data_IF_740943983274
#
_entry.id   IF_740943983274
#
_cell.length_a   1.000
_cell.length_b   1.000
_cell.length_c   1.000
_cell.angle_alpha   90.00
_cell.angle_beta   90.00
_cell.angle_gamma   90.00
#
_symmetry.space_group_name_H-M   'P 1'
#
loop_
_entity.id
_entity.type
_entity.pdbx_description
1 polymer ?
#
# COMPACT_ATOMS: atom_id res chain seq x y z
N UNK A 1 -10.38 3.70 3.01
CA UNK A 1 -9.96 3.12 1.59
C UNK A 1 -11.17 2.86 0.57
N UNK A 2 -10.82 2.64 -1.10
CA UNK A 2 -11.49 3.15 -1.93
C UNK A 2 -12.65 1.51 -2.18
N UNK A 3 -11.65 0.55 -2.06
CA UNK A 3 -11.78 -0.93 -1.97
C UNK A 3 -12.29 -1.91 -0.86
N UNK A 4 -13.16 -2.75 -1.18
CA UNK A 4 -14.10 -3.60 0.12
C UNK A 4 -13.62 -5.04 0.25
N UNK A 5 -12.79 -5.17 -0.67
CA UNK A 5 -12.40 -6.70 -1.08
C UNK A 5 -11.22 -7.17 -1.53
N UNK A 6 -9.96 -7.23 -1.80
CA UNK A 6 -9.08 -7.75 -3.00
C UNK A 6 -8.94 -7.77 -3.76
N UNK A 7 -10.33 -8.65 -4.37
CA UNK A 7 -11.09 -8.94 -5.72
C UNK A 7 -11.08 -7.61 -6.97
N UNK A 8 -11.87 -6.39 -6.02
CA UNK A 8 -11.86 -4.91 -6.32
C UNK A 8 -10.06 -4.96 -6.90
N UNK A 9 -8.87 -5.10 -6.50
CA UNK A 9 -8.01 -4.18 -6.64
C UNK A 9 -7.40 -4.70 -7.97
N UNK A 10 -7.45 -3.58 -9.15
CA UNK A 10 -6.83 -3.44 -10.76
C UNK A 10 -5.53 -4.09 -10.29
N UNK A 11 -4.62 -4.17 -9.36
CA UNK A 11 -3.14 -5.05 -9.35
C UNK A 11 -3.36 -6.62 -9.02
N UNK A 12 -4.36 -6.74 -8.16
CA UNK A 12 -4.55 -8.37 -7.86
C UNK A 12 -5.15 -8.73 -9.02
N UNK A 13 -6.47 -8.24 -10.30
CA UNK A 13 -6.94 -8.62 -11.19
C UNK A 13 -5.23 -8.93 -12.46
N UNK A 14 -4.59 -7.64 -12.01
CA UNK A 14 -3.81 -7.68 -13.58
C UNK A 14 -2.41 -9.06 -13.22
N UNK A 15 -2.25 -9.32 -11.39
CA UNK A 15 -1.45 -10.47 -10.94
C UNK A 15 -2.12 -11.79 -11.62
N UNK A 16 -3.61 -11.90 -11.42
CA UNK A 16 -4.34 -12.89 -12.06
C UNK A 16 -4.48 -13.20 -13.49
N UNK A 17 -4.22 -11.95 -14.22
CA UNK A 17 -3.98 -12.16 -15.65
C UNK A 17 -3.18 -12.67 -15.88
N UNK A 18 -1.49 -12.34 -15.21
CA UNK A 18 -0.57 -12.56 -16.10
C UNK A 18 -0.73 -14.46 -14.97
N UNK A 19 -0.92 -14.62 -14.25
CA UNK A 19 -0.92 -16.10 -13.95
C UNK A 19 -1.67 -17.21 -14.98
N UNK A 20 -2.48 -16.28 -15.52
CA UNK A 20 -3.32 -17.27 -16.41
C UNK A 20 -1.99 -17.59 -17.86
N UNK A 21 -1.76 -16.57 -18.22
CA UNK A 21 -0.85 -16.61 -19.17
C UNK A 21 0.82 -17.16 -18.78
N UNK A 22 1.08 -17.38 -17.64
CA UNK A 22 2.12 -18.68 -17.02
C UNK A 22 1.67 -19.44 -17.49
N UNK A 23 1.04 -20.10 -16.78
CA UNK A 23 0.11 -21.32 -16.61
C UNK A 23 -0.36 -21.63 -18.84
N UNK A 24 -0.75 -20.71 -19.19
CA UNK A 24 -0.79 -21.10 -21.02
C UNK A 24 1.02 -21.09 -21.52
N UNK A 25 1.43 -20.68 -21.29
CA UNK A 25 2.80 -20.25 -21.79
C UNK A 25 3.96 -22.12 -20.85
N UNK A 26 3.81 -21.85 -19.97
CA UNK A 26 4.34 -22.91 -19.42
C UNK A 26 3.85 -24.53 -19.45
N UNK A 27 2.40 -24.41 -20.50
CA UNK A 27 1.25 -25.55 -20.53
C UNK A 27 2.18 -26.16 -22.05
N UNK A 28 2.19 -24.86 -22.87
CA UNK A 28 2.39 -24.74 -24.64
C UNK A 28 4.14 -24.80 -24.76
N UNK A 29 4.46 -24.44 -23.48
CA UNK A 29 6.78 -24.84 -24.16
C UNK A 29 7.44 -25.97 -23.51
N UNK A 30 8.13 -26.55 -24.05
CA UNK A 30 8.62 -27.52 -23.54
C UNK A 30 10.25 -26.90 -22.83
N UNK A 31 9.81 -27.46 -21.54
CA UNK A 31 10.77 -26.94 -20.07
C UNK A 31 12.08 -28.50 -19.63
N UNK A 32 11.16 -29.51 -20.64
CA UNK A 32 12.39 -30.45 -20.42
C UNK A 32 14.17 -30.16 -20.57
N UNK A 33 14.82 -30.80 -19.48
CA UNK A 33 15.86 -30.75 -19.50
C UNK A 33 16.31 -29.16 -18.59
N UNK A 34 15.09 -28.21 -18.51
CA UNK A 34 15.37 -26.83 -17.79
C UNK A 34 15.60 -27.40 -15.93
N UNK A 35 15.40 -28.04 -15.46
CA UNK A 35 15.65 -28.32 -13.80
C UNK A 35 14.04 -27.85 -13.84
N UNK A 36 13.44 -27.82 -12.64
CA UNK A 36 12.42 -27.71 -12.01
C UNK A 36 12.17 -25.75 -12.53
N UNK A 37 12.37 -25.22 -13.59
CA UNK A 37 11.91 -23.90 -14.37
C UNK A 37 10.58 -23.18 -14.18
N UNK A 38 10.06 -24.84 -14.47
CA UNK A 38 8.37 -24.21 -14.95
C UNK A 38 7.80 -24.08 -13.28
N UNK A 39 7.88 -25.13 -13.04
CA UNK A 39 7.16 -24.92 -11.04
C UNK A 39 7.40 -23.99 -10.77
N UNK A 40 9.01 -23.23 -10.86
CA UNK A 40 9.29 -22.25 -9.57
C UNK A 40 8.49 -21.29 -10.55
N UNK A 41 8.62 -20.70 -11.80
CA UNK A 41 8.04 -19.42 -12.46
C UNK A 41 6.52 -20.03 -11.81
N UNK A 42 5.45 -20.91 -11.65
CA UNK A 42 4.09 -21.03 -11.67
C UNK A 42 4.58 -20.43 -10.53
N UNK A 43 4.98 -21.39 -9.33
CA UNK A 43 4.46 -20.68 -7.88
C UNK A 43 5.35 -19.02 -7.72
N UNK A 44 6.09 -18.76 -8.57
CA UNK A 44 6.09 -17.19 -8.16
C UNK A 44 5.27 -16.42 -8.65
N UNK A 45 4.36 -17.18 -9.41
CA UNK A 45 3.48 -16.01 -10.50
C UNK A 45 2.16 -16.52 -9.43
N UNK A 46 1.82 -17.19 -8.61
CA UNK A 46 0.70 -17.66 -8.00
C UNK A 46 0.83 -16.85 -6.70
N UNK A 47 2.28 -16.49 -6.14
CA UNK A 47 2.67 -16.02 -4.78
C UNK A 47 2.44 -14.48 -4.94
N UNK A 48 2.77 -13.88 -6.52
CA UNK A 48 2.42 -12.35 -6.47
C UNK A 48 0.69 -12.03 -5.77
N UNK A 49 -0.25 -12.69 -6.88
CA UNK A 49 -1.54 -12.84 -6.36
C UNK A 49 -1.66 -12.58 -4.79
N UNK A 50 -1.39 -14.13 -4.36
CA UNK A 50 -1.62 -14.68 -2.93
C UNK A 50 -1.02 -13.37 -1.87
N UNK A 51 -0.06 -13.05 -2.14
CA UNK A 51 0.65 -11.90 -0.89
C UNK A 51 -0.19 -10.51 -1.05
N UNK A 52 -1.11 -10.29 -2.29
CA UNK A 52 -1.67 -8.90 -2.42
C UNK A 52 -2.87 -9.29 -1.62
N UNK A 53 -3.13 -10.28 -1.25
CA UNK A 53 -4.67 -10.91 -1.00
C UNK A 53 -4.39 -10.93 0.22
N UNK A 54 -3.26 -11.80 0.71
CA UNK A 54 -2.88 -11.69 2.30
C UNK A 54 -3.01 -10.06 3.02
N UNK A 55 -1.99 -10.00 2.50
CA UNK A 55 -1.52 -8.40 2.83
C UNK A 55 -2.85 -7.41 2.79
N UNK A 56 -4.18 -7.17 2.20
CA UNK A 56 -5.16 -7.55 2.17
C UNK A 56 -6.08 -7.01 3.21
N UNK A 57 -6.21 -8.80 3.51
CA UNK A 57 -6.66 -9.41 4.52
C UNK A 57 -6.56 -9.65 6.01
N UNK A 58 -5.43 -8.92 6.33
CA UNK A 58 -5.09 -8.63 7.68
C UNK A 58 -4.93 -7.38 8.09
N UNK A 59 -5.91 -6.71 7.39
CA UNK A 59 -6.62 -5.21 7.71
C UNK A 59 -5.27 -3.95 8.50
N UNK A 60 -3.95 -4.45 8.45
CA UNK A 60 -3.37 -3.19 8.62
C UNK A 60 -2.09 -2.49 7.48
N UNK A 61 -2.30 -1.09 7.70
CA UNK A 61 -1.39 -0.68 6.25
C UNK A 61 0.09 -1.11 6.54
N UNK A 62 0.77 -1.60 7.98
CA UNK A 62 2.19 -2.07 7.86
C UNK A 62 2.00 -3.39 7.17
N UNK A 63 1.04 -4.40 7.58
CA UNK A 63 1.26 -6.06 7.14
C UNK A 63 1.21 -5.67 5.63
N UNK A 64 -0.12 -5.28 5.02
CA UNK A 64 -0.20 -4.50 3.77
C UNK A 64 1.16 -4.03 3.00
N UNK A 65 1.75 -3.13 3.52
CA UNK A 65 3.07 -2.83 2.78
C UNK A 65 4.27 -4.25 3.14
N UNK A 66 4.15 -4.91 4.03
CA UNK A 66 5.20 -5.93 4.10
C UNK A 66 5.12 -7.06 3.12
N UNK A 67 3.35 -7.29 3.16
CA UNK A 67 2.60 -8.54 1.76
C UNK A 67 3.42 -7.70 -0.05
N UNK A 68 3.34 -6.50 0.26
CA UNK A 68 2.84 -6.12 -0.98
C UNK A 68 4.58 -6.28 -1.50
N UNK A 69 5.34 -5.78 -0.39
CA UNK A 69 7.13 -6.41 -0.70
C UNK A 69 7.34 -7.63 -1.03
N UNK A 70 6.66 -8.67 -0.53
CA UNK A 70 6.66 -9.90 -0.81
C UNK A 70 6.38 -10.19 -2.31
N UNK A 71 5.22 -9.87 -2.68
CA UNK A 71 4.16 -9.86 -3.68
C UNK A 71 5.67 -9.68 -4.81
N UNK A 72 6.07 -8.05 -4.30
CA UNK A 72 7.26 -7.54 -5.34
C UNK A 72 8.25 -8.13 -5.84
N UNK A 73 8.70 -8.85 -4.94
CA UNK A 73 9.66 -10.00 -4.74
C UNK A 73 9.79 -11.20 -5.76
N UNK A 74 8.63 -11.66 -5.67
CA UNK A 74 7.90 -13.01 -6.72
C UNK A 74 7.56 -12.49 -7.60
N UNK A 75 6.88 -10.90 -8.30
CA UNK A 75 7.21 -10.73 -9.27
C UNK A 75 8.76 -10.69 -10.26
N UNK A 76 9.94 -9.99 -9.41
CA UNK A 76 11.03 -10.03 -9.52
C UNK A 76 11.58 -11.44 -9.83
N UNK A 77 11.38 -12.28 -9.23
CA UNK A 77 11.81 -13.60 -9.10
C UNK A 77 10.92 -14.27 -10.79
N UNK A 78 9.84 -14.12 -10.64
CA UNK A 78 9.03 -14.35 -12.24
C UNK A 78 10.21 -13.66 -13.51
N UNK A 79 10.09 -12.70 -13.66
CA UNK A 79 10.96 -12.00 -14.03
C UNK A 79 12.20 -12.52 -14.94
N UNK A 80 13.01 -12.56 -13.74
CA UNK A 80 14.62 -13.34 -13.98
C UNK A 80 14.42 -14.60 -14.83
N UNK A 81 13.44 -15.62 -14.17
CA UNK A 81 13.30 -16.49 -15.08
C UNK A 81 12.14 -16.74 -16.21
N UNK A 82 11.90 -15.40 -16.52
CA UNK A 82 11.43 -15.49 -17.98
C UNK A 82 12.36 -14.59 -18.68
N UNK A 83 12.94 -14.38 -18.09
CA UNK A 83 14.59 -13.56 -18.75
C UNK A 83 15.59 -15.18 -18.76
N UNK A 84 15.65 -15.77 -18.42
CA UNK A 84 16.67 -17.32 -18.70
C UNK A 84 15.53 -17.48 -19.89
N UNK A 85 14.30 -18.21 -20.10
CA UNK A 85 13.50 -18.39 -21.22
C UNK A 85 13.82 -17.72 -22.39
N UNK A 86 13.49 -16.59 -22.06
CA UNK A 86 13.85 -15.41 -23.32
C UNK A 86 15.53 -15.28 -23.86
N UNK A 87 16.27 -15.77 -23.66
CA UNK A 87 18.00 -15.97 -23.49
C UNK A 87 18.03 -17.57 -23.93
N UNK A 88 17.52 -18.23 -23.39
CA UNK A 88 17.28 -19.45 -24.07
C UNK A 88 16.89 -19.96 -25.55
N UNK A 89 17.71 -20.69 -26.61
CA UNK A 89 17.09 -21.08 -28.03
C UNK A 89 16.47 -22.27 -27.65
N UNK A 90 16.13 -22.47 -27.10
CA UNK A 90 14.70 -23.65 -26.39
C UNK A 90 13.89 -22.77 -26.52
N UNK A 91 13.44 -21.82 -26.57
CA UNK A 91 12.32 -21.42 -26.15
C UNK A 91 12.08 -20.01 -27.65
N UNK A 92 12.74 -20.47 -28.67
CA UNK A 92 13.05 -19.12 -29.64
C UNK A 92 11.52 -19.08 -30.34
N UNK A 93 10.74 -20.28 -30.59
CA UNK A 93 9.53 -20.29 -31.34
C UNK A 93 8.46 -19.20 -30.28
N UNK A 94 9.12 -18.85 -28.58
CA UNK A 94 8.24 -18.25 -28.29
C UNK A 94 8.40 -16.82 -27.46
N UNK A 95 9.46 -16.35 -27.92
CA UNK A 95 10.42 -15.53 -28.01
C UNK A 95 9.14 -13.95 -28.18
N UNK A 96 8.22 -13.74 -28.50
CA UNK A 96 7.37 -12.66 -28.51
C UNK A 96 6.48 -12.82 -27.00
N UNK A 97 5.89 -14.10 -26.82
CA UNK A 97 5.33 -14.19 -26.02
C UNK A 97 5.67 -14.04 -24.50
N UNK A 98 7.06 -14.29 -24.27
CA UNK A 98 7.71 -13.94 -23.27
C UNK A 98 8.37 -12.88 -23.07
N UNK A 99 8.27 -12.08 -24.38
CA UNK A 99 8.47 -10.38 -23.99
C UNK A 99 7.33 -9.37 -23.61
N UNK A 100 6.02 -10.35 -23.94
CA UNK A 100 4.82 -9.72 -23.84
C UNK A 100 4.66 -9.40 -22.23
N UNK A 101 5.10 -11.13 -21.78
CA UNK A 101 5.00 -11.84 -19.92
C UNK A 101 5.85 -11.09 -19.29
N UNK A 102 6.84 -10.47 -19.87
CA UNK A 102 8.24 -9.36 -18.53
C UNK A 102 7.27 -8.14 -18.99
N UNK A 103 6.75 -7.85 -20.09
CA UNK A 103 6.69 -6.21 -19.95
C UNK A 103 4.72 -6.15 -18.86
N UNK A 104 3.98 -7.39 -19.00
CA UNK A 104 2.72 -7.67 -18.07
C UNK A 104 3.33 -7.35 -16.93
N UNK A 105 4.40 -8.04 -16.64
CA UNK A 105 5.22 -8.28 -14.83
C UNK A 105 5.90 -6.82 -14.51
N UNK A 106 6.26 -6.32 -14.97
CA UNK A 106 7.13 -5.19 -15.10
C UNK A 106 5.63 -3.60 -14.98
N UNK A 107 4.69 -3.93 -15.80
CA UNK A 107 3.67 -3.33 -15.45
C UNK A 107 3.07 -3.44 -13.80
N UNK A 108 3.11 -4.99 -13.22
CA UNK A 108 2.48 -4.95 -11.91
C UNK A 108 3.48 -4.07 -11.03
N UNK A 109 4.80 -4.96 -11.30
CA UNK A 109 5.79 -4.45 -10.37
C UNK A 109 5.88 -3.06 -10.30
N UNK A 110 5.46 -2.00 -10.83
CA UNK A 110 4.92 -0.90 -10.91
C UNK A 110 3.86 -0.30 -10.26
N UNK A 111 2.79 -1.36 -10.11
CA UNK A 111 1.64 -0.37 -9.60
C UNK A 111 1.99 -1.28 -8.09
N UNK A 112 2.50 -2.27 -7.90
CA UNK A 112 2.85 -2.71 -6.46
C UNK A 112 3.69 -1.01 -5.65
N UNK A 113 4.57 -0.96 -6.15
CA UNK A 113 5.56 0.19 -6.26
C UNK A 113 4.63 1.28 -5.83
N UNK A 114 3.98 1.70 -6.52
CA UNK A 114 3.45 2.93 -6.58
C UNK A 114 1.91 2.95 -5.38
N UNK A 115 1.55 1.73 -5.29
CA UNK A 115 0.74 1.20 -4.09
C UNK A 115 1.47 1.88 -2.37
N UNK A 116 2.91 0.53 -2.36
CA UNK A 116 3.59 0.87 -1.48
C UNK A 116 4.09 2.26 -0.71
N UNK A 117 4.58 3.10 -1.84
CA UNK A 117 4.85 4.46 -1.76
C UNK A 117 3.83 5.19 -1.29
N UNK A 118 2.26 4.79 -2.13
CA UNK A 118 1.15 5.51 -1.40
C UNK A 118 0.77 5.66 0.49
N UNK A 119 0.79 4.23 0.26
CA UNK A 119 0.41 3.65 1.66
C UNK A 119 1.64 4.33 2.89
N UNK A 120 2.58 4.40 2.03
CA UNK A 120 3.93 4.82 3.05
C UNK A 120 3.45 6.58 3.66
N UNK A 121 3.31 6.96 2.62
CA UNK A 121 2.94 8.29 2.52
C UNK A 121 1.33 8.73 3.23
N UNK A 122 0.63 7.29 3.66
CA UNK A 122 -0.67 7.83 4.04
C UNK A 122 -0.81 8.23 5.58
N UNK A 123 -1.42 9.03 6.22
CA UNK A 123 -1.54 9.15 6.84
C UNK A 123 -2.61 8.20 8.10
N UNK A 124 -2.73 6.99 7.54
CA UNK A 124 -3.34 5.84 7.72
C UNK A 124 -2.30 4.64 8.43
N UNK A 125 -2.06 4.71 9.75
CA UNK A 125 -0.98 4.26 10.08
C UNK A 125 -1.38 3.02 10.99
N UNK A 126 -2.38 2.39 11.27
CA UNK A 126 -3.16 1.81 11.86
C UNK A 126 -4.56 0.54 11.14
N UNK A 127 -5.27 -0.03 11.97
CA UNK A 127 -6.22 -0.50 10.94
C UNK A 127 -6.63 -0.33 9.70
N UNK A 128 -6.91 -0.68 8.97
CA UNK A 128 -7.41 0.06 7.58
C UNK A 128 -9.07 -0.42 7.64
N UNK A 129 -9.62 -1.55 8.28
CA UNK A 129 -11.01 -1.66 8.52
C UNK A 129 -11.41 -1.60 9.75
N UNK A 130 -11.71 -0.56 9.86
CA UNK A 130 -12.69 0.52 10.74
C UNK A 130 -13.82 -0.05 10.56
N UNK A 131 -14.71 -0.83 11.45
CA UNK A 131 -15.96 -1.27 11.65
C UNK A 131 -16.79 0.11 11.72
N UNK A 132 -17.94 0.11 11.38
CA UNK A 132 -18.62 1.92 11.61
C UNK A 132 -18.81 2.35 12.57
N UNK A 133 -18.52 1.15 13.90
CA UNK A 133 -18.45 1.95 15.08
C UNK A 133 -16.81 2.27 15.77
N UNK A 134 -16.17 2.05 15.01
CA UNK A 134 -14.77 2.33 15.68
C UNK A 134 -14.54 3.85 14.55
N UNK A 135 -14.95 3.59 13.31
CA UNK A 135 -15.04 5.27 12.31
C UNK A 135 -15.50 5.99 13.63
N UNK A 136 -17.01 5.88 13.86
CA UNK A 136 -17.27 6.48 14.50
C UNK A 136 -16.61 7.26 16.01
N UNK A 137 -16.35 6.58 16.80
CA UNK A 137 -15.23 6.19 17.96
C UNK A 137 -13.68 7.02 17.64
N UNK A 138 -13.21 6.93 16.07
CA UNK A 138 -11.92 7.44 15.74
C UNK A 138 -12.70 8.88 15.26
N UNK A 139 -13.35 9.20 14.86
CA UNK A 139 -14.05 10.71 14.51
C UNK A 139 -14.70 11.16 16.12
N UNK A 140 -15.19 10.97 16.54
CA UNK A 140 -15.76 11.46 17.82
C UNK A 140 -14.13 11.81 18.25
N UNK A 141 -13.05 10.85 18.55
CA UNK A 141 -12.18 11.41 19.32
C UNK A 141 -11.44 12.73 18.56
N UNK A 142 -11.31 12.75 17.44
CA UNK A 142 -10.71 14.01 17.13
C UNK A 142 -11.63 15.00 16.97
N UNK A 143 -12.91 14.93 16.84
CA UNK A 143 -13.72 16.23 17.72
C UNK A 143 -13.67 16.59 19.06
N UNK A 144 -13.50 16.04 20.16
CA UNK A 144 -13.22 16.02 21.26
C UNK A 144 -11.71 16.84 21.47
N UNK A 145 -10.37 16.44 20.64
CA UNK A 145 -8.94 16.72 20.37
C UNK A 145 -9.05 18.16 20.18
N UNK A 146 -9.85 18.84 18.95
CA UNK A 146 -10.68 19.61 18.38
C UNK A 146 -11.11 21.02 19.14
N UNK A 147 -12.19 20.68 19.71
CA UNK A 147 -13.00 21.37 20.93
C UNK A 147 -12.10 21.41 21.93
N UNK A 148 -10.94 20.78 22.80
CA UNK A 148 -10.20 20.83 23.75
C UNK A 148 -8.95 21.91 23.22
N UNK A 149 -8.09 21.89 22.12
CA UNK A 149 -7.63 22.80 21.23
C UNK A 149 -8.36 24.47 21.69
N UNK A 150 -9.56 24.22 21.10
CA UNK A 150 -10.62 25.68 20.63
C UNK A 150 -10.80 26.02 22.28
N UNK A 151 -11.04 25.19 22.97
CA UNK A 151 -11.42 25.49 25.12
C UNK A 151 -9.89 26.17 25.27
N UNK A 152 -8.91 25.57 25.16
CA UNK A 152 -7.41 25.89 25.40
C UNK A 152 -7.15 27.55 24.91
N UNK A 153 -7.36 27.46 23.95
CA UNK A 153 -6.93 28.88 22.72
C UNK A 153 -8.28 29.93 23.89
N UNK A 154 -9.42 29.37 24.02
CA UNK A 154 -9.79 30.64 24.86
C UNK A 154 -9.54 30.93 26.04
N UNK A 155 -9.51 29.93 26.78
CA UNK A 155 -8.72 30.30 28.16
C UNK A 155 -7.18 31.11 28.25
N UNK A 156 -6.39 31.00 27.23
CA UNK A 156 -5.16 31.48 27.10
C UNK A 156 -5.34 32.86 26.36
N UNK A 157 -5.97 33.22 25.65
CA UNK A 157 -6.74 34.76 25.52
C UNK A 157 -7.24 35.22 26.26
N UNK A 158 -8.65 34.68 27.11
CA UNK A 158 -9.07 35.40 28.11
C UNK A 158 -7.98 35.98 29.41
N UNK A 159 -7.30 35.23 29.60
CA UNK A 159 -6.14 35.17 30.09
C UNK A 159 -4.99 36.30 30.34
N UNK A 160 -4.65 36.31 29.22
CA UNK A 160 -4.31 37.49 28.57
C UNK A 160 -4.94 38.93 28.46
N UNK A 161 -6.16 38.94 28.54
CA UNK A 161 -6.96 40.15 28.26
C UNK A 161 -7.65 40.31 29.99
N UNK A 162 -6.80 39.82 30.54
CA UNK A 162 -7.24 39.81 32.19
C UNK A 162 -5.69 40.27 32.86
N UNK A 163 -4.90 39.98 32.39
CA UNK A 163 -3.68 40.24 32.61
C UNK A 163 -3.26 41.98 32.13
N UNK A 164 -3.72 42.31 31.08
CA UNK A 164 -3.48 43.63 29.98
C UNK A 164 -4.54 44.39 30.61
N UNK A 165 -5.80 44.39 31.18
CA UNK A 165 -6.73 45.21 32.26
C UNK A 165 -5.89 45.41 33.94
N UNK A 166 -5.50 44.52 34.17
CA UNK A 166 -4.70 44.38 35.00
C UNK A 166 -3.20 45.07 35.27
N UNK A 167 -2.67 45.00 34.19
CA UNK A 167 -1.39 46.32 33.94
C UNK A 167 -1.91 47.72 33.94
N UNK A 168 -2.83 47.87 32.85
CA UNK A 168 -3.17 49.50 32.85
C UNK A 168 -4.00 50.06 33.99
N UNK A 169 -5.11 48.79 34.59
CA UNK A 169 -5.19 49.30 35.79
C UNK A 169 -4.29 50.09 37.28
N UNK A 170 -2.64 49.24 37.42
CA UNK A 170 -1.73 49.60 37.93
C UNK A 170 -1.14 50.89 37.61
N UNK A 171 -0.81 50.80 36.33
CA UNK A 171 -0.58 52.06 35.95
C UNK A 171 -0.94 53.58 36.09
N UNK A 172 -2.47 53.16 36.34
CA UNK A 172 -4.15 54.61 36.62
C UNK A 172 -3.71 54.99 37.97
N UNK A 173 -3.21 53.68 39.10
CA UNK A 173 -3.03 54.22 40.51
C UNK A 173 -1.25 54.85 40.39
N UNK A 174 -1.01 54.90 39.77
CA UNK A 174 1.06 55.36 39.70
C UNK A 174 1.01 56.95 39.46
N UNK A 175 0.03 57.02 38.72
CA UNK A 175 -0.05 58.76 37.85
C UNK A 175 -1.08 59.82 38.83
N UNK A 176 -1.60 59.18 40.30
CA UNK A 176 -2.57 59.77 41.08
C UNK A 176 -2.24 60.41 42.30
N UNK A 177 -0.90 60.17 42.45
CA UNK A 177 0.03 60.96 43.68
C UNK A 177 0.16 61.97 43.43
#
# INVERSE_FOLDING_TARGET
MKYRNFEELPVWNAAIEFALNIFEFTSNADFRGMGDLKNQIERATVSISNNIAEGFERGTSNDLIYFLYISKGSAGECRSMLRICERSNKFSNFRSEISNLILREESISKQLNGWIESLKNSDIKGVRYLNDRERERIQQKKEDEEFDREIKSIVEKAAKERDEERRKNSDLQDHGS
#
